data_IF_505073494322
#
_entry.id   IF_505073494322
#
_cell.length_a   1.000
_cell.length_b   1.000
_cell.length_c   1.000
_cell.angle_alpha   90.00
_cell.angle_beta   90.00
_cell.angle_gamma   90.00
#
_symmetry.space_group_name_H-M   'P 1'
#
loop_
_entity.id
_entity.type
_entity.pdbx_description
1 polymer ?
#
# COMPACT_ATOMS: atom_id res chain seq x y z
N UNK A 1 12.96 -15.92 21.36
CA UNK A 1 14.10 -14.83 21.66
C UNK A 1 14.79 -14.30 20.11
N UNK A 2 14.06 -14.49 19.35
CA UNK A 2 14.66 -14.16 17.59
C UNK A 2 13.56 -12.66 18.12
N UNK A 3 12.34 -12.74 18.08
CA UNK A 3 11.75 -11.33 18.18
C UNK A 3 12.13 -10.33 18.79
N UNK A 4 12.24 -10.79 20.31
CA UNK A 4 12.97 -9.56 21.74
C UNK A 4 13.58 -9.09 20.31
N UNK A 5 14.80 -9.52 20.06
CA UNK A 5 16.13 -8.87 19.31
C UNK A 5 15.81 -8.07 18.61
N UNK A 6 15.04 -8.31 17.33
CA UNK A 6 14.43 -7.60 16.13
C UNK A 6 13.55 -6.46 16.88
N UNK A 7 13.15 -6.75 17.46
CA UNK A 7 12.43 -5.39 18.73
C UNK A 7 12.91 -4.01 19.29
N UNK A 8 14.14 -4.82 20.01
CA UNK A 8 15.50 -3.69 20.47
C UNK A 8 16.09 -3.14 19.78
N UNK A 9 16.55 -3.62 18.22
CA UNK A 9 17.04 -3.55 17.39
C UNK A 9 16.63 -1.81 16.25
N UNK A 10 15.04 -2.41 16.15
CA UNK A 10 14.40 -1.31 15.47
C UNK A 10 14.21 -0.41 16.30
N UNK A 11 13.30 -0.73 17.84
CA UNK A 11 13.49 0.77 18.73
C UNK A 11 14.84 1.48 19.03
N UNK A 12 16.07 0.96 18.79
CA UNK A 12 17.58 1.64 18.82
C UNK A 12 17.60 2.42 17.56
N UNK A 13 17.36 1.28 16.25
CA UNK A 13 17.70 2.28 15.09
C UNK A 13 16.98 3.23 15.17
N UNK A 14 15.39 3.54 15.30
CA UNK A 14 14.65 4.68 15.04
C UNK A 14 14.93 5.43 15.92
N UNK A 15 15.43 5.72 17.45
CA UNK A 15 15.68 6.53 18.27
C UNK A 15 17.37 7.06 17.04
N UNK A 16 17.67 6.51 16.88
CA UNK A 16 19.51 7.04 16.05
C UNK A 16 19.29 7.48 14.71
N UNK A 17 18.26 7.00 14.06
CA UNK A 17 17.84 7.68 12.33
C UNK A 17 16.43 7.55 12.59
N UNK A 18 15.85 8.59 12.70
CA UNK A 18 14.49 8.84 12.68
C UNK A 18 13.87 8.94 11.64
N UNK A 19 12.80 8.68 11.25
CA UNK A 19 12.43 8.83 9.94
C UNK A 19 12.49 10.11 9.46
N UNK A 20 12.04 10.86 8.67
CA UNK A 20 11.67 12.20 7.90
C UNK A 20 10.41 12.54 8.30
N UNK A 21 10.17 13.79 8.73
CA UNK A 21 8.83 14.19 9.06
C UNK A 21 7.76 13.99 8.22
N UNK A 22 7.86 14.02 7.33
CA UNK A 22 7.17 13.78 5.97
C UNK A 22 6.43 12.06 6.11
N UNK A 23 7.45 11.55 6.59
CA UNK A 23 7.29 9.96 6.80
C UNK A 23 6.59 9.99 8.14
N UNK A 24 7.05 10.72 9.31
CA UNK A 24 6.28 10.58 10.55
C UNK A 24 4.95 10.87 10.20
N UNK A 25 4.99 12.23 9.83
CA UNK A 25 3.38 12.69 9.22
C UNK A 25 2.23 11.61 8.65
N UNK A 26 2.93 11.09 7.37
CA UNK A 26 2.53 9.79 6.61
C UNK A 26 1.70 8.83 7.64
N UNK A 27 2.84 8.10 8.44
CA UNK A 27 2.33 7.09 9.15
C UNK A 27 1.37 7.50 10.54
N UNK A 28 0.87 8.71 10.80
CA UNK A 28 0.13 9.52 11.77
C UNK A 28 -1.09 9.33 11.28
N UNK A 29 -1.53 9.22 9.68
CA UNK A 29 -2.93 9.67 9.07
C UNK A 29 -3.22 8.36 9.56
N UNK A 30 -4.73 8.52 9.99
CA UNK A 30 -5.73 7.18 9.71
C UNK A 30 -6.02 7.08 8.21
N UNK A 31 -6.67 6.11 7.52
CA UNK A 31 -6.84 5.55 6.37
C UNK A 31 -7.99 6.75 5.99
N UNK A 32 -8.52 7.41 6.92
CA UNK A 32 -9.84 8.34 6.51
C UNK A 32 -9.22 9.34 5.67
N UNK A 33 -7.95 10.11 7.05
CA UNK A 33 -7.38 10.92 6.83
C UNK A 33 -6.61 11.45 5.42
N UNK A 34 -5.96 9.75 5.10
CA UNK A 34 -5.05 9.95 3.75
C UNK A 34 -6.10 9.84 2.99
N UNK A 35 -7.07 9.27 2.80
CA UNK A 35 -8.09 9.48 1.83
C UNK A 35 -8.86 11.12 1.41
N UNK A 36 -9.49 11.59 2.66
CA UNK A 36 -9.41 12.77 2.73
C UNK A 36 -8.37 14.24 2.21
N UNK A 37 -6.75 13.59 2.28
CA UNK A 37 -5.72 14.38 2.14
C UNK A 37 -4.92 13.97 0.45
N UNK A 38 -5.41 12.61 -0.02
CA UNK A 38 -5.04 12.13 -1.49
C UNK A 38 -5.87 13.17 -2.00
N UNK A 39 -5.50 13.56 -3.39
CA UNK A 39 -5.73 14.19 -4.52
C UNK A 39 -7.00 12.84 -5.48
N UNK A 40 -8.65 12.86 -5.60
CA UNK A 40 -8.93 12.28 -5.74
C UNK A 40 -8.92 11.80 -7.09
N UNK A 41 -9.03 10.74 -7.88
CA UNK A 41 -8.43 10.71 -9.48
C UNK A 41 -9.55 11.37 -10.20
N UNK A 42 -8.92 12.22 -11.45
CA UNK A 42 -9.73 12.73 -12.45
C UNK A 42 -10.91 11.85 -13.29
N UNK A 43 -9.97 10.85 -13.79
CA UNK A 43 -10.66 10.19 -15.04
C UNK A 43 -9.94 8.98 -15.12
N UNK A 44 -10.37 8.07 -14.93
CA UNK A 44 -9.78 6.09 -15.54
C UNK A 44 -9.70 6.34 -17.04
N UNK A 45 -8.15 6.34 -17.27
CA UNK A 45 -8.11 6.19 -19.12
C UNK A 45 -8.28 4.86 -19.41
N UNK A 46 -8.82 3.78 -19.34
CA UNK A 46 -8.66 2.75 -19.79
C UNK A 46 -10.27 1.73 -18.69
N UNK A 47 -10.54 1.36 -19.72
CA UNK A 47 -12.55 0.72 -19.30
C UNK A 47 -11.39 -0.77 -18.24
N UNK A 48 -10.58 -0.99 -18.41
CA UNK A 48 -10.15 -2.49 -17.47
C UNK A 48 -9.02 -2.32 -16.00
N UNK A 49 -8.62 -0.90 -16.39
CA UNK A 49 -7.23 -0.85 -15.38
C UNK A 49 -8.02 0.36 -14.22
N UNK A 50 -8.10 -0.19 -13.21
CA UNK A 50 -8.49 1.04 -11.86
C UNK A 50 -7.45 1.12 -11.43
N UNK A 51 -7.54 2.75 -11.17
CA UNK A 51 -6.22 3.16 -10.37
C UNK A 51 -6.95 4.12 -9.49
N UNK A 52 -7.05 3.95 -7.85
CA UNK A 52 -7.05 4.49 -6.54
C UNK A 52 -7.17 5.99 -6.75
N UNK A 53 -5.72 6.38 -7.24
CA UNK A 53 -5.42 7.84 -6.80
C UNK A 53 -4.34 8.29 -8.14
N UNK A 54 -4.68 9.72 -7.82
CA UNK A 54 -3.74 10.32 -8.97
C UNK A 54 -2.29 10.12 -8.55
N UNK A 55 -1.25 9.43 -9.29
CA UNK A 55 0.00 9.38 -9.60
C UNK A 55 1.22 10.78 -9.05
N UNK A 56 0.16 11.81 -9.72
CA UNK A 56 0.98 13.21 -9.71
C UNK A 56 0.91 13.95 -8.02
N UNK A 57 -0.16 13.32 -7.45
CA UNK A 57 -0.28 13.71 -6.11
C UNK A 57 1.18 13.52 -5.10
N UNK A 58 1.71 14.44 -4.74
CA UNK A 58 3.30 14.13 -3.88
C UNK A 58 2.70 13.35 -2.23
N UNK A 59 1.64 13.29 -1.76
CA UNK A 59 1.63 12.24 -1.24
C UNK A 59 1.24 11.10 -1.58
N UNK A 60 0.79 10.62 -2.62
CA UNK A 60 1.02 9.17 -3.20
C UNK A 60 2.58 8.77 -3.64
N UNK A 61 2.74 9.54 -4.51
CA UNK A 61 4.61 9.76 -4.68
C UNK A 61 4.86 9.30 -3.32
N UNK A 62 5.33 9.68 -2.94
CA UNK A 62 6.10 9.59 -1.15
C UNK A 62 5.39 8.64 -1.04
N UNK A 63 4.19 8.22 -0.61
CA UNK A 63 3.45 6.89 0.11
C UNK A 63 4.21 5.31 -0.74
N UNK A 64 3.84 5.28 -2.03
CA UNK A 64 4.63 4.48 -2.93
C UNK A 64 6.22 4.40 -2.95
N UNK A 65 6.90 5.30 -2.37
CA UNK A 65 8.23 5.40 -2.19
C UNK A 65 8.45 4.73 -0.90
N UNK A 66 7.55 5.21 0.36
CA UNK A 66 7.75 4.23 1.10
C UNK A 66 7.52 3.10 1.40
N UNK A 67 6.36 2.82 0.88
CA UNK A 67 6.22 1.14 0.65
C UNK A 67 7.09 0.39 -0.47
N UNK A 68 7.81 0.93 -1.73
CA UNK A 68 8.67 0.31 -2.69
C UNK A 68 9.75 0.09 -1.89
N UNK A 69 10.77 1.12 -0.92
CA UNK A 69 12.42 1.02 -1.17
C UNK A 69 12.10 1.09 0.84
N UNK A 70 11.38 1.61 1.61
CA UNK A 70 10.98 1.11 2.69
C UNK A 70 10.86 0.16 3.44
N UNK A 71 10.32 -0.26 2.53
CA UNK A 71 9.02 -1.46 3.03
C UNK A 71 7.92 -0.95 4.12
N UNK A 72 7.91 -0.35 4.23
CA UNK A 72 6.92 0.85 4.99
C UNK A 72 5.46 -0.13 5.24
N UNK A 73 5.59 -0.73 6.52
CA UNK A 73 4.39 -0.93 7.02
C UNK A 73 2.66 -0.54 7.29
N UNK A 74 2.93 0.44 7.84
CA UNK A 74 1.55 0.91 8.29
C UNK A 74 1.19 1.75 6.42
N UNK A 75 1.98 2.47 5.73
CA UNK A 75 1.46 2.16 4.20
C UNK A 75 0.70 1.10 3.68
N UNK A 76 1.47 0.36 3.70
CA UNK A 76 1.31 -1.17 3.47
C UNK A 76 -0.42 -1.55 4.23
N UNK A 77 -0.55 -1.01 5.26
CA UNK A 77 -2.00 -1.41 6.03
C UNK A 77 -3.12 -0.39 5.21
N UNK A 78 -2.69 0.77 5.58
CA UNK A 78 -3.58 1.67 4.67
C UNK A 78 -3.77 1.37 3.23
N UNK A 79 -2.73 0.84 2.28
CA UNK A 79 -3.16 0.72 1.36
C UNK A 79 -3.82 -0.79 1.24
N UNK A 80 -3.68 -1.55 2.19
CA UNK A 80 -4.06 -3.14 1.96
C UNK A 80 -6.04 -2.67 1.99
N UNK A 81 -6.24 -1.62 3.46
CA UNK A 81 -7.42 -1.55 3.36
C UNK A 81 -8.08 -0.63 2.39
N UNK A 82 -8.09 0.22 1.99
CA UNK A 82 -8.31 0.52 0.50
C UNK A 82 -8.66 -0.29 -0.24
N UNK A 83 -7.85 -1.12 -0.85
CA UNK A 83 -8.02 -2.02 -1.83
C UNK A 83 -8.87 -2.89 -1.67
N UNK A 84 -9.05 -3.17 -0.55
CA UNK A 84 -10.17 -4.42 -0.81
C UNK A 84 -11.55 -3.85 -0.54
N UNK A 85 -11.43 -2.60 0.49
CA UNK A 85 -12.85 -1.62 0.02
C UNK A 85 -13.48 -1.23 -1.46
N UNK A 86 -11.63 -1.16 -2.26
CA UNK A 86 -12.25 -0.83 -3.75
C UNK A 86 -12.61 -1.90 -4.83
N UNK A 87 -11.81 -3.51 -4.13
CA UNK A 87 -12.69 -4.50 -4.54
C UNK A 87 -13.58 -4.97 -4.36
N UNK A 88 -14.10 -4.78 -3.31
CA UNK A 88 -15.35 -5.05 -2.45
C UNK A 88 -16.63 -4.62 -3.53
N UNK A 89 -16.25 -3.21 -3.84
CA UNK A 89 -17.42 -2.18 -4.16
C UNK A 89 -17.22 -2.62 -5.66
N UNK A 90 -16.36 -2.98 -6.64
CA UNK A 90 -16.30 -3.28 -7.63
C UNK A 90 -16.77 -4.65 -8.09
N UNK A 91 -16.14 -5.59 -7.00
CA UNK A 91 -17.04 -7.24 -7.51
C UNK A 91 -18.16 -7.01 -7.52
N UNK A 92 -18.86 -6.18 -6.31
CA UNK A 92 -20.40 -6.51 -5.88
C UNK A 92 -21.40 -5.85 -7.13
N UNK A 93 -20.91 -4.68 -7.71
CA UNK A 93 -21.46 -4.64 -9.04
C UNK A 93 -21.34 -5.96 -10.33
N UNK A 94 -20.18 -6.27 -10.22
CA UNK A 94 -20.25 -7.13 -11.46
C UNK A 94 -20.78 -8.44 -10.81
N UNK A 95 -20.75 -8.96 -9.74
CA UNK A 95 -21.06 -10.25 -9.23
C UNK A 95 -22.72 -9.83 -9.92
N UNK A 96 -23.43 -9.12 -9.63
CA UNK A 96 -24.95 -8.66 -9.87
C UNK A 96 -25.21 -8.72 -11.22
N UNK A 97 -24.13 -8.08 -12.13
CA UNK A 97 -24.67 -7.83 -13.40
C UNK A 97 -23.99 -8.84 -14.71
N UNK A 98 -23.03 -9.49 -14.33
CA UNK A 98 -21.98 -10.69 -15.10
C UNK A 98 -21.83 -11.77 -14.86
N UNK A 99 -21.79 -12.60 -15.73
CA UNK A 99 -21.27 -14.32 -14.96
C UNK A 99 -20.07 -14.61 -14.20
N UNK A 100 -19.58 -13.67 -13.65
CA UNK A 100 -18.24 -13.70 -12.82
C UNK A 100 -18.55 -14.09 -11.54
N UNK A 101 -18.91 -14.79 -10.78
CA UNK A 101 -19.56 -15.42 -9.73
C UNK A 101 -18.66 -16.05 -9.07
N UNK A 102 -16.78 -16.03 -9.35
CA UNK A 102 -16.10 -16.64 -8.59
C UNK A 102 -14.43 -15.88 -8.97
N UNK A 103 -14.42 -14.59 -8.45
CA UNK A 103 -13.18 -13.94 -8.78
C UNK A 103 -11.95 -14.75 -8.18
N UNK A 104 -10.66 -14.87 -8.64
CA UNK A 104 -9.75 -14.55 -8.21
C UNK A 104 -8.88 -13.72 -8.00
N UNK A 105 -8.40 -13.56 -7.00
CA UNK A 105 -7.45 -12.27 -7.14
C UNK A 105 -6.00 -12.71 -7.03
N UNK A 106 -5.47 -12.45 -7.95
CA UNK A 106 -3.94 -12.73 -7.94
C UNK A 106 -2.77 -11.64 -7.94
N UNK A 107 -2.12 -11.57 -6.59
CA UNK A 107 -0.78 -10.63 -6.21
C UNK A 107 0.08 -10.90 -7.34
N UNK A 108 0.63 -9.86 -8.37
CA UNK A 108 1.48 -10.15 -9.09
C UNK A 108 2.94 -9.60 -8.03
N UNK A 109 3.65 -10.64 -8.20
CA UNK A 109 4.66 -10.61 -7.32
C UNK A 109 6.24 -9.95 -7.71
N UNK A 110 7.67 -9.77 -6.94
CA UNK A 110 8.18 -9.04 -7.10
C UNK A 110 9.26 -9.95 -7.69
N UNK A 111 10.16 -10.02 -8.76
CA UNK A 111 11.19 -10.76 -9.54
C UNK A 111 11.93 -11.31 -8.05
N UNK A 112 12.57 -12.22 -8.26
CA UNK A 112 13.46 -12.74 -7.36
C UNK A 112 14.54 -12.12 -7.07
N UNK A 113 15.19 -11.46 -8.55
CA UNK A 113 16.78 -10.32 -8.02
C UNK A 113 16.11 -9.27 -7.40
N UNK A 114 14.83 -8.67 -7.16
CA UNK A 114 14.51 -7.34 -6.72
C UNK A 114 14.43 -7.73 -5.20
N UNK A 115 13.73 -8.94 -5.04
CA UNK A 115 13.67 -9.49 -3.62
C UNK A 115 14.60 -10.03 -3.02
N UNK A 116 15.45 -10.09 -3.78
CA UNK A 116 17.16 -9.94 -2.59
C UNK A 116 17.80 -8.76 -2.87
N UNK A 117 17.59 -8.00 -3.48
CA UNK A 117 18.04 -6.17 -3.42
C UNK A 117 17.14 -5.31 -2.32
N UNK A 118 15.94 -6.16 -1.89
CA UNK A 118 15.12 -5.26 -1.54
C UNK A 118 14.57 -5.81 0.17
N UNK A 119 15.12 -6.92 -0.16
CA UNK A 119 14.43 -8.23 1.13
C UNK A 119 12.98 -8.02 1.44
N UNK A 120 11.82 -7.35 0.89
CA UNK A 120 10.48 -7.65 1.08
C UNK A 120 9.49 -7.68 -0.62
N UNK A 121 8.47 -7.89 -0.66
CA UNK A 121 7.45 -8.03 -1.74
C UNK A 121 6.77 -7.45 -1.55
N UNK A 122 6.18 -5.89 -1.79
CA UNK A 122 5.10 -5.53 -1.81
C UNK A 122 4.08 -5.82 -1.92
N UNK A 123 3.37 -6.66 -2.87
CA UNK A 123 2.13 -7.38 -2.83
C UNK A 123 1.97 -8.37 -1.90
N UNK A 124 2.75 -9.11 -1.06
CA UNK A 124 2.89 -10.05 -0.11
C UNK A 124 2.47 -8.87 1.29
N UNK A 125 2.76 -7.63 0.92
CA UNK A 125 2.50 -6.57 2.61
C UNK A 125 0.96 -5.70 2.34
N UNK A 126 0.82 -6.44 1.35
CA UNK A 126 -1.09 -5.82 1.24
C UNK A 126 -1.59 -6.47 0.86
N UNK A 127 -1.34 -7.94 1.27
CA UNK A 127 -2.58 -8.91 1.48
C UNK A 127 -2.44 -9.65 2.77
#
# INVERSE_FOLDING_TARGET
MKSLFFHIIYSISSIVFPSSPETQELESLSTEDFVLKASPLSTEPYANIKSLFNYHDPLIQKSLWELKYQGNKKIAQTFGKLLYETLLDELSDTLLFSNFDKPILIPLPLSKERRKERGWNQSEMLI
#
